data_IF_008996597857
#
_entry.id   IF_008996597857
#
_cell.length_a   1.000
_cell.length_b   1.000
_cell.length_c   1.000
_cell.angle_alpha   90.00
_cell.angle_beta   90.00
_cell.angle_gamma   90.00
#
_symmetry.space_group_name_H-M   'P 1'
#
loop_
_entity.id
_entity.type
_entity.pdbx_description
1 polymer ?
#
# COMPACT_ATOMS: atom_id res chain seq x y z
N UNK A 1 17.27 -16.42 13.87
CA UNK A 1 17.54 -17.81 12.82
C UNK A 1 16.93 -17.20 11.66
N UNK A 2 18.09 -17.20 10.52
CA UNK A 2 17.57 -17.25 9.17
C UNK A 2 15.72 -18.20 8.70
N UNK A 3 14.97 -17.84 8.78
CA UNK A 3 13.99 -18.21 8.25
C UNK A 3 14.47 -18.94 6.94
N UNK A 4 15.24 -20.29 6.78
CA UNK A 4 15.33 -20.59 5.12
C UNK A 4 14.13 -20.57 4.67
N UNK A 5 14.17 -20.16 3.08
CA UNK A 5 13.18 -20.06 2.44
C UNK A 5 12.91 -21.79 1.89
N UNK A 6 11.24 -21.90 2.03
CA UNK A 6 11.50 -23.53 1.92
C UNK A 6 10.84 -23.90 0.12
N UNK A 7 10.92 -24.79 -0.28
CA UNK A 7 10.58 -25.05 -1.87
C UNK A 7 9.31 -24.32 -2.18
N UNK A 8 7.96 -24.28 -1.05
CA UNK A 8 6.99 -23.48 -1.58
C UNK A 8 7.09 -22.25 -1.60
N UNK A 9 7.42 -21.70 -0.67
CA UNK A 9 8.41 -19.91 -0.56
C UNK A 9 8.96 -19.91 -2.22
N UNK A 10 9.95 -20.53 -2.43
CA UNK A 10 10.79 -20.58 -3.45
C UNK A 10 9.59 -20.36 -5.02
N UNK A 11 8.69 -21.39 -5.11
CA UNK A 11 7.96 -21.32 -6.22
C UNK A 11 6.54 -20.49 -5.58
N UNK A 12 6.55 -20.14 -5.00
CA UNK A 12 5.41 -18.41 -4.59
C UNK A 12 6.31 -17.87 -5.24
N UNK A 13 7.64 -17.30 -4.91
CA UNK A 13 8.05 -16.06 -5.14
C UNK A 13 8.54 -16.10 -6.92
N UNK A 14 8.99 -17.25 -7.54
CA UNK A 14 8.97 -17.15 -8.70
C UNK A 14 8.00 -17.13 -9.60
N UNK A 15 6.74 -17.85 -9.07
CA UNK A 15 4.88 -17.37 -9.63
C UNK A 15 4.47 -15.85 -9.59
N UNK A 16 4.91 -15.75 -8.54
CA UNK A 16 4.59 -14.08 -7.84
C UNK A 16 4.58 -13.10 -7.50
N UNK A 17 5.97 -13.23 -8.45
CA UNK A 17 7.33 -11.52 -8.74
C UNK A 17 6.59 -10.05 -8.27
N UNK A 18 6.76 -9.57 -7.29
CA UNK A 18 5.94 -8.39 -6.92
C UNK A 18 4.82 -8.54 -5.98
N UNK A 19 4.84 -9.69 -5.67
CA UNK A 19 3.13 -10.10 -4.96
C UNK A 19 3.63 -10.76 -3.84
N UNK A 20 5.02 -10.84 -3.52
CA UNK A 20 4.83 -11.69 -2.05
C UNK A 20 5.97 -11.15 -1.28
N UNK A 21 5.45 -10.49 -0.24
CA UNK A 21 5.42 -9.67 0.84
C UNK A 21 6.27 -10.75 2.23
N UNK A 22 7.55 -10.48 2.27
CA UNK A 22 8.03 -10.57 3.72
C UNK A 22 7.58 -10.24 5.15
N UNK A 23 6.34 -10.73 5.93
CA UNK A 23 5.60 -10.31 7.06
C UNK A 23 6.87 -10.16 8.23
N UNK A 24 7.63 -10.74 8.31
CA UNK A 24 8.85 -10.28 9.41
C UNK A 24 9.53 -8.76 9.47
N UNK A 25 9.69 -8.85 8.06
CA UNK A 25 10.35 -7.19 7.39
C UNK A 25 9.21 -6.45 7.97
N UNK A 26 8.45 -6.73 7.65
CA UNK A 26 6.92 -5.90 7.83
C UNK A 26 6.63 -5.16 9.42
N UNK A 27 6.87 -6.04 9.91
CA UNK A 27 7.04 -5.68 11.67
C UNK A 27 7.98 -4.89 12.07
N UNK A 28 9.13 -5.05 11.41
CA UNK A 28 10.39 -4.22 12.15
C UNK A 28 10.03 -2.51 11.45
N UNK A 29 9.27 -2.04 10.86
CA UNK A 29 8.47 -0.61 10.27
C UNK A 29 7.13 -0.79 11.16
N UNK A 30 6.79 -1.25 11.45
CA UNK A 30 5.71 -1.02 12.17
C UNK A 30 5.52 -0.34 13.25
N UNK A 31 4.79 1.38 13.09
CA UNK A 31 5.02 1.96 14.17
C UNK A 31 5.97 3.21 13.94
N UNK A 32 7.57 2.84 13.38
CA UNK A 32 8.45 3.41 13.41
C UNK A 32 8.14 4.35 12.54
N UNK A 33 7.13 5.21 11.56
CA UNK A 33 6.62 5.86 10.80
C UNK A 33 5.12 6.51 10.71
N UNK A 34 4.76 7.31 10.50
CA UNK A 34 3.35 7.95 10.80
C UNK A 34 2.50 7.80 9.45
N UNK A 35 2.89 6.51 9.48
CA UNK A 35 1.86 5.53 8.13
C UNK A 35 1.25 4.46 8.21
N UNK A 36 0.59 4.11 7.43
CA UNK A 36 -0.32 2.92 7.79
C UNK A 36 0.50 1.64 7.54
N UNK A 37 0.25 0.44 8.58
CA UNK A 37 0.90 -0.74 8.18
C UNK A 37 1.06 -1.23 6.74
N UNK A 38 -0.08 -1.16 5.72
CA UNK A 38 0.15 -1.36 4.64
C UNK A 38 0.63 -0.45 3.70
N UNK A 39 0.88 0.89 3.84
CA UNK A 39 1.77 1.65 3.08
C UNK A 39 3.48 0.58 2.95
N UNK A 40 4.36 0.05 4.46
CA UNK A 40 5.03 -0.66 4.39
C UNK A 40 4.96 -1.54 3.87
N UNK A 41 3.76 -2.53 3.90
CA UNK A 41 3.84 -3.71 3.24
C UNK A 41 4.17 -3.56 1.42
N UNK A 42 3.15 -2.48 1.25
CA UNK A 42 3.40 -2.06 -0.29
C UNK A 42 4.78 -1.96 -0.88
N UNK A 43 5.52 -1.04 -0.19
CA UNK A 43 7.08 -0.70 -0.08
C UNK A 43 7.59 -1.93 0.01
N UNK A 44 7.90 -3.15 0.92
CA UNK A 44 8.11 -3.75 1.08
C UNK A 44 7.83 -4.71 0.02
N UNK A 45 6.88 -5.25 -0.54
CA UNK A 45 6.74 -6.10 -1.60
C UNK A 45 6.83 -5.31 -3.08
N UNK A 46 7.20 -3.99 -3.56
CA UNK A 46 7.59 -3.38 -4.35
C UNK A 46 9.26 -3.55 -4.08
N UNK A 47 10.00 -3.43 -3.78
CA UNK A 47 11.50 -3.29 -3.61
C UNK A 47 12.43 -4.59 -2.65
N UNK A 48 11.65 -5.54 -1.96
CA UNK A 48 11.96 -6.67 -1.59
C UNK A 48 11.23 -8.27 -1.85
N UNK A 49 10.85 -8.49 -2.62
CA UNK A 49 10.25 -9.10 -3.76
C UNK A 49 11.30 -9.99 -4.59
N UNK A 50 12.19 -10.56 -3.71
CA UNK A 50 13.06 -11.32 -3.67
C UNK A 50 13.76 -12.57 -2.81
N UNK A 51 13.97 -13.50 -3.00
CA UNK A 51 14.46 -14.84 -2.24
C UNK A 51 15.79 -15.17 -1.60
N UNK A 52 16.71 -13.68 -2.65
CA UNK A 52 17.80 -13.38 -2.46
C UNK A 52 18.41 -12.37 -1.20
N UNK A 53 18.89 -12.81 -0.14
CA UNK A 53 19.37 -11.71 1.05
C UNK A 53 19.49 -10.36 0.72
N UNK A 54 20.68 -10.23 -0.51
CA UNK A 54 21.36 -9.48 -0.77
C UNK A 54 20.31 -8.51 -1.54
N UNK A 55 19.59 -8.77 -2.22
CA UNK A 55 18.60 -7.82 -3.16
C UNK A 55 17.42 -7.02 -2.17
N UNK A 56 16.82 -8.32 -0.97
CA UNK A 56 15.94 -8.30 0.38
C UNK A 56 16.83 -6.50 1.12
N UNK A 57 18.30 -6.68 1.27
CA UNK A 57 19.05 -5.72 2.14
C UNK A 57 19.22 -4.52 1.27
N UNK A 58 19.30 -4.62 0.22
CA UNK A 58 19.49 -3.08 -0.83
C UNK A 58 17.61 -2.80 -0.68
N UNK A 59 16.79 -3.83 -1.03
CA UNK A 59 15.34 -3.07 -1.10
C UNK A 59 14.79 -2.69 0.67
N UNK A 60 15.54 -2.99 1.62
CA UNK A 60 15.36 -2.79 2.86
C UNK A 60 15.45 -1.11 3.19
N UNK A 61 17.00 -0.83 2.17
CA UNK A 61 17.59 0.53 2.57
C UNK A 61 16.62 0.95 2.13
N UNK A 62 16.09 1.12 0.71
CA UNK A 62 15.17 2.07 -0.52
C UNK A 62 13.93 2.51 0.23
N UNK A 63 13.62 1.29 0.92
CA UNK A 63 12.39 1.55 1.61
C UNK A 63 12.57 2.19 3.06
N UNK A 64 13.44 1.95 3.96
CA UNK A 64 14.11 2.64 5.03
C UNK A 64 14.57 4.23 4.73
N UNK A 65 14.88 4.61 3.64
CA UNK A 65 15.41 6.47 3.13
C UNK A 65 14.04 6.56 2.90
N UNK A 66 13.08 5.99 1.75
CA UNK A 66 11.95 6.76 1.25
C UNK A 66 10.80 6.94 2.36
N UNK A 67 10.68 6.13 3.29
CA UNK A 67 9.80 6.97 4.68
C UNK A 67 10.70 7.87 5.04
N UNK A 68 11.76 7.47 5.41
CA UNK A 68 12.41 8.74 6.78
C UNK A 68 12.50 9.96 5.48
N UNK A 69 12.35 9.84 4.09
CA UNK A 69 12.55 11.25 3.52
C UNK A 69 11.21 11.94 3.33
N UNK A 70 10.20 10.65 3.22
CA UNK A 70 8.58 11.21 2.95
C UNK A 70 8.19 10.81 3.75
N UNK A 71 7.83 10.29 4.38
CA UNK A 71 6.94 10.65 6.00
C UNK A 71 6.75 11.75 6.41
N UNK A 72 5.65 12.65 6.77
CA UNK A 72 6.09 13.65 7.40
C UNK A 72 5.60 13.34 8.35
N UNK A 73 6.84 13.68 9.84
CA UNK A 73 5.94 13.38 11.43
C UNK A 73 5.01 14.79 11.55
N UNK A 74 3.80 15.37 12.82
CA UNK A 74 3.15 15.99 13.19
C UNK A 74 4.13 17.21 13.29
N UNK A 75 5.56 17.55 13.84
CA UNK A 75 6.44 18.41 13.99
C UNK A 75 7.11 19.13 12.71
N UNK A 76 7.24 18.25 11.70
CA UNK A 76 7.54 18.32 10.63
C UNK A 76 6.85 19.32 9.34
N UNK A 77 6.03 19.35 9.55
CA UNK A 77 5.04 19.46 8.65
C UNK A 77 5.32 21.37 7.79
N UNK A 78 5.72 22.03 8.78
CA UNK A 78 6.21 23.85 8.16
C UNK A 78 8.23 23.13 7.37
N UNK A 79 8.37 22.34 7.54
CA UNK A 79 9.87 22.00 6.79
C UNK A 79 9.81 21.03 5.69
N UNK A 80 8.69 20.84 5.18
CA UNK A 80 8.22 19.74 4.35
C UNK A 80 7.32 21.50 3.26
N UNK A 81 6.79 22.41 3.84
CA UNK A 81 6.06 23.09 2.95
C UNK A 81 7.56 23.94 2.72
N UNK A 82 8.37 24.86 3.45
CA UNK A 82 9.51 25.32 3.26
C UNK A 82 10.31 24.84 2.40
N UNK A 83 10.84 22.97 2.22
CA UNK A 83 11.34 22.39 0.97
C UNK A 83 10.30 22.54 0.00
N UNK A 84 9.18 22.91 0.07
CA UNK A 84 8.44 22.85 -1.33
C UNK A 84 8.44 24.50 -2.07
N UNK A 85 8.52 25.19 -1.18
CA UNK A 85 9.05 26.64 -1.49
C UNK A 85 10.59 27.15 -2.05
N UNK A 86 10.96 26.58 -1.44
CA UNK A 86 12.46 27.12 -1.72
C UNK A 86 13.24 25.87 -2.78
N UNK A 87 12.75 24.63 -3.03
CA UNK A 87 13.15 23.66 -4.01
C UNK A 87 12.11 23.84 -4.79
N UNK A 88 11.01 24.64 -4.99
CA UNK A 88 9.88 24.43 -6.04
C UNK A 88 8.59 22.93 -5.84
N UNK A 89 9.26 21.99 -5.44
CA UNK A 89 8.92 20.99 -4.71
C UNK A 89 9.01 20.06 -4.07
N UNK A 90 8.44 19.21 -3.04
CA UNK A 90 9.12 18.19 -2.02
C UNK A 90 8.13 16.77 -2.79
N UNK A 91 8.83 15.65 -2.35
CA UNK A 91 8.16 14.46 -2.31
C UNK A 91 7.75 13.92 -0.85
N UNK A 92 5.86 13.64 -0.51
CA UNK A 92 6.43 13.05 0.71
C UNK A 92 5.23 11.83 0.26
N UNK A 93 4.84 11.46 1.71
CA UNK A 93 3.59 10.17 1.44
C UNK A 93 2.60 10.43 2.76
N UNK A 94 1.52 10.45 1.47
CA UNK A 94 0.23 11.14 2.27
C UNK A 94 -1.36 10.46 1.92
N UNK A 95 -2.50 10.51 2.88
CA UNK A 95 -3.55 10.47 2.69
C UNK A 95 -3.76 11.28 1.59
N UNK A 96 -4.33 11.43 0.24
CA UNK A 96 -4.72 11.98 -0.82
C UNK A 96 -6.13 11.95 -0.47
N UNK A 97 -6.97 12.91 -0.31
CA UNK A 97 -8.16 13.23 -0.67
C UNK A 97 -8.39 14.12 -1.87
N UNK A 98 -9.12 14.14 -2.21
CA UNK A 98 -10.26 15.57 -3.03
C UNK A 98 -11.74 15.91 -2.90
N UNK A 99 -11.91 17.25 -2.71
CA UNK A 99 -13.82 17.36 -2.85
C UNK A 99 -13.43 18.64 -4.19
N UNK A 100 -15.08 18.77 -4.86
CA UNK A 100 -15.53 19.81 -5.75
C UNK A 100 -15.33 21.42 -5.06
N UNK A 101 -14.66 22.04 -5.04
CA UNK A 101 -15.13 23.60 -4.56
C UNK A 101 -16.26 24.11 -5.59
N UNK A 102 -17.31 23.99 -5.45
CA UNK A 102 -18.45 24.42 -6.19
C UNK A 102 -18.50 26.12 -6.25
N UNK A 103 -18.05 26.86 -5.63
CA UNK A 103 -17.78 28.00 -5.49
C UNK A 103 -16.87 28.27 -6.36
N UNK A 104 -15.86 28.00 -6.52
CA UNK A 104 -14.81 28.06 -7.60
C UNK A 104 -14.97 27.26 -9.40
N UNK A 105 -15.52 26.00 -8.78
CA UNK A 105 -15.85 25.03 -9.73
C UNK A 105 -14.87 24.45 -10.35
N UNK A 106 -13.81 23.91 -9.12
CA UNK A 106 -12.30 23.12 -9.49
C UNK A 106 -12.80 22.35 -8.46
N UNK A 107 -11.56 21.45 -8.58
CA UNK A 107 -11.22 20.29 -7.67
C UNK A 107 -9.93 20.73 -6.66
N UNK A 108 -9.97 20.37 -5.59
CA UNK A 108 -9.31 20.89 -4.19
C UNK A 108 -8.91 19.71 -3.37
N UNK A 109 -7.67 19.09 -3.68
CA UNK A 109 -7.07 18.16 -2.86
C UNK A 109 -6.33 18.55 -1.01
N UNK A 110 -7.08 17.57 -0.24
CA UNK A 110 -6.24 17.77 0.96
C UNK A 110 -4.92 16.59 1.50
N UNK A 111 -4.34 17.47 2.05
CA UNK A 111 -2.87 16.65 2.67
C UNK A 111 -3.00 16.98 3.98
N UNK A 112 -2.96 15.93 4.35
CA UNK A 112 -3.56 16.08 6.60
C UNK A 112 -2.16 16.04 6.72
N UNK A 113 -1.35 15.30 6.41
CA UNK A 113 0.13 15.43 7.57
C UNK A 113 1.07 16.96 7.18
N UNK A 114 0.51 17.81 6.20
CA UNK A 114 0.75 18.76 5.90
C UNK A 114 0.41 19.77 6.32
N UNK A 115 -1.37 19.59 6.69
CA UNK A 115 -2.33 20.38 7.23
C UNK A 115 -2.43 21.04 6.40
N UNK A 116 -3.01 21.08 4.92
CA UNK A 116 -3.22 21.72 3.95
C UNK A 116 -4.69 20.89 3.58
N UNK A 117 -5.59 22.01 2.78
CA UNK A 117 -7.18 21.68 2.31
C UNK A 117 -7.44 22.38 1.29
N UNK A 118 -6.77 23.12 0.75
CA UNK A 118 -6.73 23.19 -0.39
C UNK A 118 -6.12 23.69 -1.44
N UNK A 119 -5.29 22.16 -1.84
CA UNK A 119 -4.24 22.00 -2.99
C UNK A 119 -4.65 21.90 -4.38
N UNK A 120 -3.78 22.63 -5.16
CA UNK A 120 -4.37 22.56 -6.49
C UNK A 120 -4.32 21.14 -7.12
N UNK A 121 -5.06 20.51 -7.69
CA UNK A 121 -5.06 19.18 -8.56
C UNK A 121 -5.74 19.00 -9.62
N UNK A 122 -5.19 18.61 -10.89
CA UNK A 122 -5.88 18.28 -12.14
C UNK A 122 -7.00 17.90 -12.33
N UNK A 123 -8.26 18.16 -13.38
CA UNK A 123 -9.70 17.02 -12.64
C UNK A 123 -9.05 15.95 -13.95
N UNK A 124 -7.85 15.69 -14.73
CA UNK A 124 -7.70 14.53 -14.65
C UNK A 124 -7.15 13.60 -13.75
N UNK A 125 -6.60 13.78 -12.95
CA UNK A 125 -5.94 13.03 -11.80
C UNK A 125 -6.99 12.43 -10.71
N UNK A 126 -8.02 13.19 -10.74
CA UNK A 126 -8.96 12.79 -10.05
C UNK A 126 -9.82 12.29 -10.32
N UNK A 127 -10.25 12.32 -12.04
CA UNK A 127 -11.27 11.10 -12.69
C UNK A 127 -10.36 9.63 -13.02
N UNK A 128 -8.95 9.88 -12.63
CA UNK A 128 -8.39 8.93 -13.16
C UNK A 128 -8.68 8.24 -11.57
N UNK A 129 -8.76 8.24 -10.43
CA UNK A 129 -8.79 7.93 -9.51
C UNK A 129 -9.89 8.60 -8.12
N UNK A 130 -11.52 8.16 -8.39
CA UNK A 130 -12.30 8.26 -7.88
C UNK A 130 -12.52 7.72 -6.19
N UNK A 131 -11.62 6.87 -5.93
CA UNK A 131 -11.69 6.93 -4.48
C UNK A 131 -11.24 8.15 -4.09
N UNK A 132 -10.28 9.42 -4.37
CA UNK A 132 -10.08 10.79 -3.61
C UNK A 132 -11.28 11.47 -3.19
N UNK A 133 -12.45 10.92 -3.52
CA UNK A 133 -13.55 11.58 -3.63
C UNK A 133 -15.01 11.19 -2.62
N UNK A 134 -14.42 9.38 -2.01
CA UNK A 134 -15.18 8.73 -1.57
C UNK A 134 -14.60 8.24 0.29
N UNK A 135 -13.32 8.41 0.29
CA UNK A 135 -12.48 7.96 1.52
C UNK A 135 -10.92 8.53 1.54
N UNK A 136 -10.58 8.94 0.38
CA UNK A 136 -8.89 8.39 -0.04
C UNK A 136 -8.10 7.43 -0.36
N UNK A 137 -6.66 7.75 -0.30
CA UNK A 137 -6.00 6.80 -0.52
C UNK A 137 -4.02 7.53 -0.18
N UNK A 138 -3.71 6.52 0.69
CA UNK A 138 -2.53 6.90 0.68
C UNK A 138 -1.55 6.97 -1.00
N UNK A 139 -0.61 7.94 -1.11
CA UNK A 139 -0.09 8.14 -2.59
C UNK A 139 1.61 8.51 -2.05
N UNK A 140 2.50 8.44 -2.75
CA UNK A 140 3.41 9.24 -3.05
C UNK A 140 3.21 10.09 -3.61
N UNK A 141 3.11 11.57 -3.26
CA UNK A 141 2.70 13.05 -3.54
C UNK A 141 3.98 14.09 -4.35
N UNK A 142 4.39 14.46 -5.32
CA UNK A 142 4.71 15.64 -5.48
C UNK A 142 4.13 16.77 -4.97
N UNK A 143 4.45 17.43 -4.37
CA UNK A 143 3.80 18.83 -4.12
C UNK A 143 4.65 19.95 -4.20
N UNK A 144 3.87 20.55 -5.05
CA UNK A 144 4.81 21.84 -5.55
C UNK A 144 4.33 22.93 -4.77
N UNK A 145 5.29 24.34 -5.13
CA UNK A 145 4.77 25.54 -4.83
C UNK A 145 4.77 26.29 -5.88
N UNK A 146 4.00 27.05 -5.89
CA UNK A 146 4.21 28.56 -7.13
C UNK A 146 4.05 29.96 -6.68
N UNK A 147 5.63 30.48 -6.67
CA UNK A 147 5.12 32.30 -5.99
C UNK A 147 4.30 32.90 -6.48
N UNK A 148 3.90 33.23 -7.95
CA UNK A 148 3.24 33.42 -8.61
C UNK A 148 1.93 33.98 -8.19
N UNK A 149 0.79 32.42 -8.26
CA UNK A 149 -0.10 32.13 -7.75
C UNK A 149 0.15 32.36 -6.09
N UNK A 150 1.78 32.26 -5.38
CA UNK A 150 1.33 33.23 -3.81
C UNK A 150 0.86 34.68 -3.88
N UNK A 151 1.03 35.45 -4.97
CA UNK A 151 0.85 36.82 -5.13
C UNK A 151 -0.53 37.17 -5.08
N UNK A 152 -1.08 36.33 -5.36
CA UNK A 152 -2.49 36.61 -5.92
C UNK A 152 -3.64 36.91 -4.47
N UNK A 153 -4.47 37.61 -4.63
CA UNK A 153 -5.35 37.69 -3.63
C UNK A 153 -5.91 36.65 -2.68
N UNK A 154 -6.12 35.28 -3.30
CA UNK A 154 -6.51 34.74 -3.36
C UNK A 154 -5.96 33.23 -3.53
N UNK A 155 -4.77 33.49 -4.42
CA UNK A 155 -4.20 32.17 -4.25
C UNK A 155 -3.94 30.92 -3.74
N UNK A 156 -4.13 29.91 -4.25
CA UNK A 156 -3.23 28.47 -3.60
C UNK A 156 -2.12 28.53 -4.33
N UNK A 157 -0.79 28.40 -3.65
CA UNK A 157 0.39 28.17 -3.84
C UNK A 157 0.62 26.78 -3.95
N UNK A 158 0.49 25.77 -3.19
CA UNK A 158 0.76 24.52 -3.35
C UNK A 158 -0.50 23.56 -4.13
N UNK A 159 0.45 22.55 -5.36
CA UNK A 159 -0.24 22.07 -6.39
C UNK A 159 0.15 20.71 -6.51
N UNK A 160 -0.50 19.24 -6.38
CA UNK A 160 -0.01 18.48 -6.65
C UNK A 160 0.79 18.13 -8.00
N UNK A 161 1.48 18.01 -8.11
CA UNK A 161 2.53 17.99 -9.37
C UNK A 161 2.59 16.37 -10.35
N UNK A 162 2.55 15.80 -9.48
CA UNK A 162 2.43 13.87 -10.10
C UNK A 162 2.06 13.51 -8.49
N UNK A 163 0.98 11.90 -8.51
CA UNK A 163 0.92 11.64 -7.52
C UNK A 163 1.16 9.85 -7.70
N UNK A 164 1.32 9.06 -7.39
CA UNK A 164 1.72 7.42 -7.34
C UNK A 164 0.55 7.03 -6.18
N UNK A 165 -0.53 6.30 -6.78
CA UNK A 165 -1.03 5.37 -6.12
C UNK A 165 -0.53 4.72 -5.11
N UNK A 166 -0.58 4.68 -3.62
CA UNK A 166 0.10 2.96 -2.71
C UNK A 166 -1.19 2.11 -2.80
N UNK A 167 -1.14 1.59 -3.65
CA UNK A 167 -2.11 0.68 -3.47
C UNK A 167 -1.68 -0.83 -3.76
N UNK A 168 -1.84 -2.07 -3.28
CA UNK A 168 -1.67 -3.36 -3.20
C UNK A 168 -2.58 -3.83 -4.54
N UNK A 169 -3.66 -3.47 -4.44
CA UNK A 169 -4.92 -3.90 -5.67
C UNK A 169 -4.19 -3.52 -7.25
N UNK A 170 -4.04 -4.23 -8.21
CA UNK A 170 -4.13 -4.46 -9.36
C UNK A 170 -5.55 -4.55 -10.27
N UNK A 171 -5.63 -3.33 -10.72
CA UNK A 171 -7.17 -4.15 -11.58
C UNK A 171 -7.44 -5.26 -12.25
N UNK A 172 -6.22 -5.45 -12.89
CA UNK A 172 -6.40 -7.02 -13.63
C UNK A 172 -5.01 -8.26 -12.54
N UNK A 173 -5.37 -8.67 -11.45
CA UNK A 173 -5.06 -9.63 -10.66
C UNK A 173 -5.31 -10.85 -10.81
N UNK A 174 -6.56 -11.37 -11.97
CA UNK A 174 -6.78 -12.49 -12.24
C UNK A 174 -5.93 -13.27 -13.17
N UNK A 175 -5.59 -12.58 -14.07
CA UNK A 175 -4.44 -13.09 -14.94
C UNK A 175 -3.53 -13.62 -14.84
N UNK A 176 -2.51 -12.35 -14.08
CA UNK A 176 -1.11 -13.44 -12.94
C UNK A 176 -1.59 -14.28 -12.19
N UNK A 177 -2.85 -13.90 -11.43
CA UNK A 177 -3.24 -15.36 -10.44
C UNK A 177 -3.45 -16.78 -11.20
N UNK A 178 -3.81 -16.33 -11.89
CA UNK A 178 -4.30 -18.01 -13.29
C UNK A 178 -3.06 -18.52 -13.61
N UNK A 179 -2.47 -17.64 -14.29
CA UNK A 179 -0.59 -18.17 -14.62
C UNK A 179 0.50 -18.50 -13.79
N UNK A 180 0.36 -17.92 -12.40
CA UNK A 180 0.68 -18.28 -11.17
C UNK A 180 0.79 -19.90 -10.89
N UNK A 181 -1.32 -20.41 -10.56
CA UNK A 181 -1.72 -21.13 -10.23
C UNK A 181 -1.58 -22.41 -10.76
N UNK A 182 -1.20 -22.28 -12.15
CA UNK A 182 -0.54 -23.38 -13.14
C UNK A 182 0.46 -24.08 -13.02
N UNK A 183 1.61 -23.54 -12.11
CA UNK A 183 2.93 -23.81 -11.74
C UNK A 183 2.58 -24.77 -10.12
N UNK A 184 1.82 -24.82 -9.83
CA UNK A 184 1.45 -25.33 -8.33
C UNK A 184 0.37 -26.66 -8.32
N UNK A 185 0.64 -28.25 -7.86
CA UNK A 185 -0.11 -28.87 -7.36
C UNK A 185 -1.29 -28.28 -6.49
N UNK A 186 -2.64 -29.15 -7.24
CA UNK A 186 -3.29 -28.44 -5.62
C UNK A 186 -3.15 -28.50 -4.49
N UNK A 187 -1.95 -29.64 -3.88
CA UNK A 187 -2.13 -29.90 -2.92
C UNK A 187 -0.82 -28.49 -1.90
N UNK A 188 0.37 -28.13 -3.18
CA UNK A 188 0.96 -27.05 -2.68
C UNK A 188 0.30 -25.53 -3.01
N UNK A 189 -0.98 -25.53 -3.87
CA UNK A 189 -1.93 -24.80 -3.98
C UNK A 189 -2.32 -24.13 -2.88
N UNK A 190 -2.97 -25.57 -1.73
CA UNK A 190 -4.02 -25.05 -0.86
C UNK A 190 -2.75 -24.82 0.54
N UNK A 191 -1.63 -24.76 0.56
CA UNK A 191 -0.71 -24.84 1.43
C UNK A 191 0.30 -23.60 1.38
N UNK A 192 -0.46 -22.77 0.24
CA UNK A 192 0.14 -21.31 -0.07
C UNK A 192 -1.22 -20.63 0.13
N UNK A 193 -2.25 -21.02 0.14
CA UNK A 193 -3.49 -20.22 0.53
C UNK A 193 -3.88 -20.42 1.95
N UNK A 194 -3.25 -20.93 2.60
CA UNK A 194 -2.77 -21.41 4.13
C UNK A 194 -1.79 -20.47 4.94
N UNK A 195 -0.64 -20.28 3.89
CA UNK A 195 -0.10 -18.93 4.41
C UNK A 195 -0.52 -18.04 4.13
N UNK A 196 -0.99 -17.51 3.29
CA UNK A 196 -1.30 -16.12 2.67
C UNK A 196 -2.36 -15.23 3.89
N UNK A 197 -3.02 -16.06 4.54
CA UNK A 197 -4.10 -16.02 5.65
C UNK A 197 -2.86 -16.31 7.24
N UNK A 198 -1.36 -16.33 7.12
CA UNK A 198 -0.43 -16.37 8.25
C UNK A 198 -0.82 -17.72 8.69
N UNK A 199 -0.80 -19.07 8.41
CA UNK A 199 -1.38 -20.22 9.65
C UNK A 199 -0.04 -21.12 8.46
N UNK A 200 0.90 -21.86 8.89
CA UNK A 200 1.61 -22.64 8.99
C UNK A 200 1.03 -24.33 8.48
N UNK A 201 0.98 -24.68 6.98
CA UNK A 201 0.30 -25.38 7.66
C UNK A 201 0.65 -27.04 7.84
N UNK A 202 2.08 -27.52 8.00
CA UNK A 202 2.55 -28.14 8.91
C UNK A 202 2.39 -28.20 10.03
N UNK A 203 1.61 -26.99 10.74
CA UNK A 203 1.24 -26.92 12.23
C UNK A 203 -0.38 -27.63 12.48
N UNK A 204 -0.84 -27.93 10.86
CA UNK A 204 -2.39 -27.93 10.97
C UNK A 204 -2.95 -29.16 10.67
N UNK A 205 -3.78 -30.11 11.45
CA UNK A 205 -4.33 -31.27 10.79
C UNK A 205 -4.72 -31.03 9.39
N UNK A 206 -5.38 -32.58 8.56
CA UNK A 206 -6.03 -32.06 7.63
C UNK A 206 -7.40 -31.66 7.74
N UNK A 207 -7.74 -31.89 8.88
CA UNK A 207 -9.35 -31.61 9.41
C UNK A 207 -9.51 -29.72 9.58
N UNK A 208 -8.45 -29.66 10.25
CA UNK A 208 -8.36 -28.09 10.36
C UNK A 208 -7.75 -27.32 9.31
N UNK A 209 -7.08 -27.94 8.11
CA UNK A 209 -6.49 -27.05 6.83
C UNK A 209 -7.81 -26.92 6.13
N UNK A 210 -9.10 -27.56 6.47
CA UNK A 210 -10.00 -27.72 5.68
C UNK A 210 -11.29 -26.71 6.25
N UNK A 211 -11.15 -26.60 7.24
CA UNK A 211 -12.12 -25.44 7.85
C UNK A 211 -12.11 -24.27 7.60
N UNK A 212 -10.27 -24.41 8.09
CA UNK A 212 -9.91 -22.61 7.26
C UNK A 212 -9.83 -22.75 6.09
N UNK A 213 -10.00 -23.45 4.99
CA UNK A 213 -10.16 -23.48 3.39
C UNK A 213 -11.72 -22.81 3.43
N UNK A 214 -12.66 -23.48 4.21
CA UNK A 214 -14.09 -23.65 4.12
C UNK A 214 -14.34 -21.87 4.87
N UNK A 215 -13.66 -21.28 5.68
CA UNK A 215 -13.52 -19.81 5.98
C UNK A 215 -13.60 -18.64 5.05
N UNK A 216 -12.61 -19.32 3.96
CA UNK A 216 -12.15 -18.41 3.02
C UNK A 216 -13.17 -18.65 1.34
N UNK A 217 -13.91 -19.71 1.62
CA UNK A 217 -15.48 -19.16 0.98
C UNK A 217 -16.77 -18.19 0.61
N UNK A 218 -16.51 -18.04 1.78
CA UNK A 218 -17.29 -16.09 1.69
C UNK A 218 -16.66 -15.16 0.83
N UNK A 219 -15.31 -15.03 0.87
CA UNK A 219 -14.91 -14.11 0.13
C UNK A 219 -14.83 -14.21 -1.62
N UNK A 220 -15.23 -15.32 -2.01
CA UNK A 220 -15.35 -16.02 -3.56
C UNK A 220 -16.66 -16.26 -4.17
N UNK A 221 -17.28 -16.79 -3.06
CA UNK A 221 -18.76 -17.03 -3.42
C UNK A 221 -19.59 -16.17 -3.51
N UNK A 222 -20.46 -15.46 -3.78
CA UNK A 222 -21.53 -14.86 -3.96
C UNK A 222 -23.10 -15.85 -3.06
N UNK A 223 -23.45 -15.20 -2.26
CA UNK A 223 -24.67 -15.43 -1.45
C UNK A 223 -24.24 -16.54 -0.40
N UNK A 224 -23.25 -16.72 -0.15
CA UNK A 224 -22.68 -17.94 0.95
C UNK A 224 -22.20 -17.14 2.43
N UNK A 225 -23.11 -17.37 3.22
CA UNK A 225 -23.25 -17.20 4.35
C UNK A 225 -22.82 -18.34 5.53
N UNK A 226 -21.83 -18.33 6.23
CA UNK A 226 -21.31 -19.60 6.90
C UNK A 226 -21.35 -18.83 8.77
N UNK A 227 -21.28 -19.45 9.53
CA UNK A 227 -21.73 -19.80 11.47
C UNK A 227 -21.26 -20.44 11.37
N UNK A 228 -19.76 -20.19 12.83
CA UNK A 228 -18.46 -20.92 13.19
C UNK A 228 -19.41 -20.86 14.39
N UNK A 229 -19.79 -22.34 15.39
CA UNK A 229 -19.88 -22.23 16.47
C UNK A 229 -18.56 -22.63 17.76
N UNK A 230 -18.00 -21.54 18.20
CA UNK A 230 -17.33 -21.88 19.60
C UNK A 230 -17.84 -22.98 20.25
N UNK A 231 -16.57 -23.31 21.18
CA UNK A 231 -17.21 -24.41 22.26
C UNK A 231 -18.13 -23.24 23.55
N UNK A 232 -19.12 -24.27 24.20
CA UNK A 232 -19.12 -23.83 24.85
C UNK A 232 -18.18 -23.55 26.17
N UNK A 233 -17.83 -22.60 26.64
CA UNK A 233 -16.58 -22.11 27.73
C UNK A 233 -17.15 -22.93 28.89
#
# INVERSE_FOLDING_TARGET
>A
MPTDFDALDQLAARAFEGFIVRKDLVRSFQGRYPVPTYVGEFLLGRYCASTNEAEIAEGLQIVERQLSERAVRADEQELFKAQARENGSVRIIDLLTAKLDTKNNVYIATLPSLQLTDVRIDPSMVRENDRMLTGGFYAEVELEYDPEIAAESAGRPFGVRTLRPIQLSQRDVLGPLARGREMFTSAEWRRLLLRSVGLEPEKLSERAADVVMLRLVPFVERNYNVVELGPRG
#
